data_IF_516386964293
#
_entry.id   IF_516386964293
#
_cell.length_a   1.000
_cell.length_b   1.000
_cell.length_c   1.000
_cell.angle_alpha   90.00
_cell.angle_beta   90.00
_cell.angle_gamma   90.00
#
_symmetry.space_group_name_H-M   'P 1'
#
loop_
_entity.id
_entity.type
_entity.pdbx_description
1 polymer ?
#
# COMPACT_ATOMS: atom_id res chain seq x y z
N UNK A 1 31.49 23.47 2.28
CA UNK A 1 32.16 22.85 2.99
C UNK A 1 32.16 21.70 2.03
N UNK A 2 33.40 20.94 2.35
CA UNK A 2 33.41 19.69 0.88
C UNK A 2 33.28 18.44 1.92
N UNK A 3 32.29 17.68 1.31
CA UNK A 3 32.38 15.87 1.42
C UNK A 3 33.67 15.18 1.31
N UNK A 4 33.89 14.68 2.41
CA UNK A 4 35.04 13.62 2.82
C UNK A 4 34.39 12.13 1.97
N UNK A 5 35.51 11.80 0.86
CA UNK A 5 35.28 10.55 -0.03
C UNK A 5 36.53 9.33 1.15
N UNK A 6 35.98 8.34 1.82
CA UNK A 6 37.17 7.02 1.94
C UNK A 6 36.45 5.79 1.65
N UNK A 7 37.13 5.26 1.04
CA UNK A 7 36.73 3.58 0.54
C UNK A 7 36.89 2.84 1.29
N UNK A 8 36.23 1.57 1.09
CA UNK A 8 36.46 0.14 1.65
C UNK A 8 36.67 -0.89 0.25
N UNK A 9 37.91 -1.62 -0.15
CA UNK A 9 38.66 -2.36 -0.92
C UNK A 9 38.02 -3.70 -0.53
N UNK A 10 37.55 -4.51 -1.47
CA UNK A 10 37.41 -5.95 -1.37
C UNK A 10 38.15 -6.63 -2.20
N UNK A 11 38.66 -7.74 -1.49
CA UNK A 11 39.64 -8.72 -2.12
C UNK A 11 39.03 -10.09 -1.88
N UNK A 12 39.07 -10.95 -2.87
CA UNK A 12 38.14 -12.42 -2.32
C UNK A 12 39.04 -13.85 -2.38
N UNK A 13 38.50 -14.79 -2.13
CA UNK A 13 39.08 -16.22 -2.30
C UNK A 13 39.75 -16.75 -1.14
N UNK A 14 39.74 -17.96 -1.44
CA UNK A 14 38.68 -18.95 -1.47
C UNK A 14 38.88 -20.57 -0.77
N UNK A 15 37.86 -21.51 -0.77
CA UNK A 15 37.93 -23.33 -0.72
C UNK A 15 39.48 -23.54 0.01
N UNK A 16 39.00 -24.83 0.98
CA UNK A 16 39.05 -26.12 0.66
C UNK A 16 39.78 -27.16 1.76
N UNK A 17 39.23 -28.45 2.32
CA UNK A 17 39.53 -29.73 2.24
C UNK A 17 40.56 -29.65 3.52
N UNK A 18 40.11 -30.06 4.84
CA UNK A 18 40.19 -31.83 5.23
C UNK A 18 41.56 -32.52 4.89
N UNK A 19 42.33 -32.94 6.06
CA UNK A 19 42.28 -34.69 6.29
C UNK A 19 42.94 -34.82 7.70
N UNK A 20 42.61 -35.55 8.17
CA UNK A 20 43.41 -36.38 9.14
C UNK A 20 44.50 -37.13 9.14
N UNK A 21 44.95 -37.59 10.15
CA UNK A 21 45.68 -38.44 10.70
C UNK A 21 47.37 -38.14 11.92
N UNK A 22 47.87 -39.30 12.68
CA UNK A 22 47.19 -39.94 13.68
C UNK A 22 48.40 -40.61 14.42
N UNK A 23 48.11 -41.33 15.46
CA UNK A 23 49.26 -41.65 16.87
C UNK A 23 50.54 -41.31 16.87
N UNK A 24 50.95 -41.24 18.20
CA UNK A 24 51.43 -42.76 19.18
C UNK A 24 51.51 -42.31 20.52
N UNK A 25 51.42 -43.18 21.43
CA UNK A 25 52.17 -43.62 22.91
C UNK A 25 52.80 -44.52 23.08
N UNK A 26 53.29 -44.51 23.80
CA UNK A 26 53.32 -43.83 25.70
C UNK A 26 55.35 -43.77 25.74
N UNK A 27 55.62 -44.25 26.77
CA UNK A 27 55.43 -44.74 28.39
C UNK A 27 56.68 -43.87 29.19
N UNK A 28 56.17 -44.42 30.84
CA UNK A 28 56.84 -44.60 31.82
C UNK A 28 58.16 -43.57 32.54
N UNK A 29 57.74 -43.15 33.48
CA UNK A 29 58.77 -43.52 34.91
C UNK A 29 58.31 -43.34 36.59
N UNK A 30 58.75 -43.40 37.66
CA UNK A 30 58.05 -43.57 38.74
C UNK A 30 58.36 -42.89 39.59
N UNK A 31 57.87 -42.54 41.01
CA UNK A 31 57.85 -43.58 41.85
C UNK A 31 57.07 -43.16 43.36
N UNK A 32 56.53 -44.08 44.06
CA UNK A 32 56.43 -44.28 45.61
C UNK A 32 54.98 -43.62 45.97
N UNK A 33 54.67 -44.93 47.00
CA UNK A 33 53.73 -44.15 48.65
C UNK A 33 52.33 -43.64 48.50
N UNK A 34 51.22 -44.58 48.61
CA UNK A 34 51.14 -45.17 49.97
C UNK A 34 50.17 -44.18 51.21
N UNK A 35 48.81 -44.35 51.56
CA UNK A 35 47.52 -45.20 52.35
C UNK A 35 46.11 -44.76 52.61
N UNK A 36 45.07 -45.33 52.11
CA UNK A 36 44.21 -46.73 51.65
C UNK A 36 43.48 -47.46 52.93
N UNK A 37 42.14 -47.88 52.91
CA UNK A 37 41.88 -48.54 53.52
C UNK A 37 41.10 -47.48 54.59
N UNK A 38 40.15 -47.92 55.07
CA UNK A 38 38.68 -48.59 54.35
C UNK A 38 37.13 -48.06 54.78
N UNK A 39 36.07 -49.01 54.30
CA UNK A 39 34.60 -49.00 54.85
C UNK A 39 34.26 -49.12 56.13
N UNK A 40 33.09 -48.08 56.30
CA UNK A 40 31.78 -49.06 57.16
C UNK A 40 30.96 -48.26 57.03
N UNK A 41 29.70 -49.18 57.24
CA UNK A 41 28.44 -48.43 56.94
C UNK A 41 27.33 -48.65 59.11
N UNK A 42 26.68 -47.79 59.23
CA UNK A 42 25.78 -47.82 59.93
C UNK A 42 24.70 -47.28 59.42
N UNK A 43 23.32 -47.66 60.24
CA UNK A 43 22.21 -46.94 59.92
C UNK A 43 21.42 -46.03 60.71
N UNK A 44 19.89 -46.03 61.27
CA UNK A 44 19.70 -44.39 61.98
C UNK A 44 19.84 -44.13 63.05
N UNK A 45 19.61 -42.84 63.68
CA UNK A 45 18.76 -42.51 64.70
C UNK A 45 17.77 -41.66 64.98
N UNK A 46 16.95 -41.36 65.45
CA UNK A 46 15.46 -40.63 65.48
C UNK A 46 15.47 -40.39 66.93
N UNK A 47 15.70 -39.36 67.01
CA UNK A 47 15.66 -38.59 68.58
C UNK A 47 13.94 -37.73 68.38
N UNK A 48 13.12 -37.74 69.91
CA UNK A 48 11.74 -37.67 69.90
C UNK A 48 11.74 -36.44 70.86
N UNK A 49 11.18 -35.27 70.28
CA UNK A 49 10.12 -33.89 71.19
C UNK A 49 10.71 -33.21 72.13
N UNK A 50 10.82 -31.90 71.93
CA UNK A 50 10.90 -30.80 73.10
C UNK A 50 9.53 -30.47 72.55
N UNK A 51 8.48 -29.76 73.57
CA UNK A 51 7.45 -29.15 73.12
C UNK A 51 8.06 -27.70 73.55
N UNK A 52 6.62 -26.72 72.85
CA UNK A 52 6.71 -25.29 73.09
C UNK A 52 5.29 -25.16 72.43
N UNK A 53 4.39 -23.75 73.02
CA UNK A 53 3.51 -23.44 72.72
C UNK A 53 2.79 -23.18 71.47
N UNK A 54 1.62 -22.87 71.59
CA UNK A 54 0.77 -23.08 70.18
C UNK A 54 0.38 -22.11 69.35
N UNK A 55 0.05 -22.41 68.74
CA UNK A 55 -0.71 -21.87 67.30
C UNK A 55 -0.33 -20.56 66.56
N UNK A 56 0.08 -20.39 64.93
CA UNK A 56 -1.52 -20.34 64.00
C UNK A 56 -1.73 -20.98 62.83
N UNK A 57 -2.08 -21.97 62.62
CA UNK A 57 -2.80 -22.76 61.39
C UNK A 57 -2.58 -21.91 60.58
N UNK A 58 -1.83 -22.20 59.20
CA UNK A 58 -2.08 -21.45 57.96
C UNK A 58 -2.01 -23.00 56.87
N UNK A 59 -3.30 -23.15 56.18
CA UNK A 59 -3.51 -24.00 55.20
C UNK A 59 -2.43 -23.88 53.84
N UNK A 60 -1.97 -24.82 53.53
CA UNK A 60 -1.42 -24.46 52.60
C UNK A 60 -2.31 -23.94 50.94
N UNK A 61 -2.53 -22.76 50.84
CA UNK A 61 -2.85 -22.31 49.38
C UNK A 61 -2.75 -23.33 48.52
N UNK A 62 -3.80 -23.76 47.81
CA UNK A 62 -3.74 -24.94 46.59
C UNK A 62 -3.37 -23.59 45.77
N UNK A 63 -2.30 -23.47 44.99
CA UNK A 63 -1.62 -22.96 43.84
C UNK A 63 -2.66 -23.39 42.60
N UNK A 64 -3.21 -22.70 42.27
CA UNK A 64 -3.73 -23.25 41.37
C UNK A 64 -3.19 -22.61 39.86
N UNK A 65 -2.82 -24.23 39.17
CA UNK A 65 -2.14 -23.68 38.10
C UNK A 65 -2.92 -23.33 36.86
N UNK A 66 -2.81 -22.13 36.69
CA UNK A 66 -3.11 -21.75 35.51
C UNK A 66 -2.87 -22.14 34.01
N UNK A 67 -3.40 -22.61 33.17
CA UNK A 67 -3.50 -23.24 31.54
C UNK A 67 -2.52 -22.35 31.20
N UNK A 68 -1.76 -23.29 30.14
CA UNK A 68 -1.58 -22.21 28.91
C UNK A 68 -2.22 -21.96 28.28
N UNK A 69 -2.01 -20.49 27.87
CA UNK A 69 -2.80 -19.80 26.49
C UNK A 69 -2.43 -20.40 24.95
N UNK A 70 -3.04 -20.93 24.70
CA UNK A 70 -2.23 -21.65 23.76
C UNK A 70 -3.60 -21.32 22.30
N UNK A 71 -4.69 -21.80 22.19
CA UNK A 71 -5.19 -21.80 20.96
C UNK A 71 -6.12 -20.72 19.97
N UNK A 72 -5.86 -19.47 20.80
CA UNK A 72 -6.16 -18.13 20.29
C UNK A 72 -5.45 -17.65 19.09
N UNK A 73 -4.15 -18.09 19.51
CA UNK A 73 -2.99 -16.96 18.03
C UNK A 73 -2.93 -18.19 16.90
N UNK A 74 -3.21 -19.08 16.91
CA UNK A 74 -3.25 -19.75 15.62
C UNK A 74 -4.14 -19.84 14.69
N UNK A 75 -5.45 -19.03 15.25
CA UNK A 75 -6.62 -18.60 14.77
C UNK A 75 -6.51 -17.52 14.03
N UNK A 76 -6.30 -16.33 14.59
CA UNK A 76 -5.57 -15.11 14.08
C UNK A 76 -4.84 -15.16 12.75
N UNK A 77 -3.48 -15.97 12.91
CA UNK A 77 -2.91 -16.34 12.03
C UNK A 77 -3.01 -16.95 10.46
N UNK A 78 -3.98 -17.78 10.71
CA UNK A 78 -5.13 -18.03 10.04
C UNK A 78 -5.92 -17.04 8.89
N UNK A 79 -6.42 -16.07 10.21
CA UNK A 79 -7.31 -15.22 9.71
C UNK A 79 -6.44 -13.92 8.86
N UNK A 80 -5.51 -13.66 9.39
CA UNK A 80 -4.72 -12.34 8.59
C UNK A 80 -4.19 -13.17 7.43
N UNK A 81 -3.83 -14.48 7.69
CA UNK A 81 -3.51 -15.04 5.82
C UNK A 81 -4.68 -14.94 4.86
N UNK A 82 -5.63 -15.21 5.49
CA UNK A 82 -6.67 -15.13 4.35
C UNK A 82 -7.27 -13.63 4.02
N UNK A 83 -7.10 -13.16 4.76
CA UNK A 83 -7.52 -11.59 4.44
C UNK A 83 -6.14 -10.67 3.31
N UNK A 84 -4.94 -11.32 3.87
CA UNK A 84 -3.72 -10.54 3.46
C UNK A 84 -3.83 -11.53 1.77
N UNK A 85 -3.99 -12.81 1.68
CA UNK A 85 -4.34 -13.57 0.25
C UNK A 85 -5.71 -12.82 -0.53
N UNK A 86 -6.72 -12.41 0.14
CA UNK A 86 -7.93 -11.63 -0.49
C UNK A 86 -7.04 -10.34 -1.10
N UNK A 87 -6.67 -9.36 -0.36
CA UNK A 87 -5.98 -8.39 -0.64
C UNK A 87 -4.81 -8.37 -1.70
N UNK A 88 -4.22 -9.33 -1.03
CA UNK A 88 -2.74 -9.60 -2.37
C UNK A 88 -3.70 -10.06 -3.63
N UNK A 89 -5.06 -10.40 -3.64
CA UNK A 89 -5.55 -10.80 -5.66
C UNK A 89 -6.10 -9.75 -5.81
N UNK A 90 -7.09 -8.46 -5.02
CA UNK A 90 -7.55 -7.29 -5.39
C UNK A 90 -6.18 -6.46 -5.93
N UNK A 91 -4.82 -6.10 -4.97
CA UNK A 91 -4.29 -5.24 -5.69
C UNK A 91 -3.47 -5.99 -6.64
N UNK A 92 -3.14 -7.63 -6.79
CA UNK A 92 -2.68 -7.90 -8.04
C UNK A 92 -3.31 -7.72 -9.56
N UNK A 93 -5.25 -7.86 -9.54
CA UNK A 93 -6.01 -7.40 -10.28
C UNK A 93 -5.64 -6.03 -10.70
N UNK A 94 -5.94 -4.99 -9.81
CA UNK A 94 -5.85 -3.73 -9.85
C UNK A 94 -4.28 -3.52 -10.64
N UNK A 95 -3.05 -4.07 -10.33
CA UNK A 95 -1.77 -3.86 -10.68
C UNK A 95 -1.70 -3.82 -12.33
N UNK A 96 -2.43 -5.27 -12.17
CA UNK A 96 -2.80 -6.06 -14.11
C UNK A 96 -3.12 -4.87 -14.66
N UNK A 97 -4.16 -4.27 -14.33
CA UNK A 97 -5.32 -3.87 -15.00
C UNK A 97 -4.50 -1.80 -16.11
N UNK A 98 -3.56 -1.35 -14.52
CA UNK A 98 -2.38 -0.28 -14.31
C UNK A 98 -1.93 -0.80 -15.32
N UNK A 99 -1.37 -1.69 -15.44
CA UNK A 99 0.18 -1.86 -16.51
C UNK A 99 -0.63 -2.47 -18.05
N UNK A 100 -2.06 -2.67 -17.94
CA UNK A 100 -2.79 -3.56 -19.28
C UNK A 100 -3.15 -2.40 -20.12
N UNK A 101 -3.38 -1.11 -19.68
CA UNK A 101 -4.52 0.26 -19.61
C UNK A 101 -5.64 -0.13 -19.62
N UNK A 102 -6.46 -1.73 -19.10
CA UNK A 102 -7.85 -1.94 -18.88
C UNK A 102 -8.68 -1.43 -17.93
N UNK A 103 -9.79 -0.76 -18.43
CA UNK A 103 -10.78 -0.42 -17.48
C UNK A 103 -11.11 -1.29 -16.26
N UNK A 104 -11.37 -0.69 -15.49
CA UNK A 104 -11.86 -1.80 -14.11
C UNK A 104 -13.25 -2.14 -14.07
N UNK A 105 -13.64 -3.48 -13.76
CA UNK A 105 -15.09 -4.28 -14.13
C UNK A 105 -15.78 -3.89 -12.55
N UNK A 106 -16.63 -2.61 -12.46
CA UNK A 106 -16.88 -2.63 -11.53
C UNK A 106 -18.63 -3.23 -11.24
N UNK A 107 -18.75 -4.00 -10.62
CA UNK A 107 -19.98 -4.94 -10.18
C UNK A 107 -21.40 -4.56 -9.64
N UNK A 108 -21.05 -3.06 -8.79
CA UNK A 108 -22.16 -2.32 -7.93
C UNK A 108 -22.38 -1.27 -8.90
N UNK A 109 -24.02 -0.53 -9.55
CA UNK A 109 -24.23 -0.54 -10.41
C UNK A 109 -23.50 1.09 -10.37
N UNK A 110 -22.88 1.52 -10.96
CA UNK A 110 -22.58 2.83 -11.70
C UNK A 110 -21.02 3.74 -10.91
N UNK A 111 -20.76 2.89 -10.01
CA UNK A 111 -18.92 3.56 -9.56
C UNK A 111 -18.23 3.44 -10.54
N UNK A 112 -17.59 4.98 -10.92
CA UNK A 112 -16.59 5.37 -11.93
C UNK A 112 -15.22 4.96 -11.01
N UNK A 113 -14.89 3.83 -10.39
CA UNK A 113 -13.51 3.82 -9.81
C UNK A 113 -12.13 3.95 -11.05
N UNK A 114 -12.18 4.14 -12.13
CA UNK A 114 -11.48 4.89 -13.06
C UNK A 114 -10.51 5.82 -13.09
N UNK A 115 -11.35 7.27 -12.38
CA UNK A 115 -11.11 8.26 -12.40
C UNK A 115 -9.90 8.33 -10.89
N UNK A 116 -10.00 8.01 -10.53
CA UNK A 116 -9.58 7.81 -9.19
C UNK A 116 -8.21 6.50 -9.23
N UNK A 117 -8.39 5.76 -9.61
CA UNK A 117 -7.46 4.57 -10.55
C UNK A 117 -6.37 5.16 -11.37
N UNK A 118 -6.61 6.74 -12.54
CA UNK A 118 -6.22 6.65 -13.40
C UNK A 118 -5.62 8.36 -13.03
N UNK A 119 -5.94 8.43 -11.78
CA UNK A 119 -5.53 10.08 -11.38
C UNK A 119 -3.91 9.72 -10.75
N UNK A 120 -3.34 11.18 -10.81
CA UNK A 120 -1.92 11.30 -9.83
C UNK A 120 -1.82 10.40 -8.35
N UNK A 121 -3.08 10.38 -7.58
CA UNK A 121 -3.04 9.65 -6.56
C UNK A 121 -3.17 8.35 -6.51
N UNK A 122 -2.97 7.70 -7.63
CA UNK A 122 -2.92 6.74 -8.33
C UNK A 122 -1.46 5.98 -8.33
N UNK A 123 -0.15 7.25 -8.16
CA UNK A 123 1.15 6.83 -8.15
C UNK A 123 1.63 7.24 -6.84
N UNK A 124 2.67 6.74 -6.50
CA UNK A 124 3.37 7.18 -4.93
C UNK A 124 4.84 7.03 -5.23
N UNK A 125 5.37 8.32 -5.27
CA UNK A 125 6.82 8.04 -5.40
C UNK A 125 7.43 7.37 -6.90
N UNK A 126 6.82 7.66 -7.89
CA UNK A 126 6.41 6.82 -9.27
C UNK A 126 5.94 5.70 -9.44
N UNK A 127 5.92 4.74 -8.35
CA UNK A 127 5.34 3.58 -8.30
C UNK A 127 4.03 3.56 -8.17
N UNK A 128 3.43 2.76 -9.06
CA UNK A 128 1.62 1.96 -8.91
C UNK A 128 1.20 1.99 -7.34
N UNK A 129 0.39 2.42 -6.67
CA UNK A 129 -0.21 1.93 -5.70
C UNK A 129 -1.06 0.83 -5.23
N UNK A 130 -1.06 0.16 -6.80
CA UNK A 130 -1.72 -1.14 -6.12
C UNK A 130 -0.71 -1.98 -6.54
N UNK A 131 0.42 -1.83 -6.90
CA UNK A 131 1.64 -2.59 -6.76
C UNK A 131 2.34 -2.29 -5.39
N UNK A 132 2.46 -1.36 -4.59
CA UNK A 132 2.28 -1.21 -3.42
C UNK A 132 1.76 -2.06 -1.98
N UNK A 133 0.23 -1.91 -2.88
CA UNK A 133 -0.48 -2.63 -2.05
C UNK A 133 -0.24 -4.37 -2.32
N UNK A 134 -0.09 -4.79 -3.15
CA UNK A 134 0.34 -5.97 -3.53
C UNK A 134 1.44 -6.72 -2.94
N UNK A 135 2.78 -5.94 -2.69
CA UNK A 135 4.02 -6.46 -1.93
C UNK A 135 3.41 -6.19 -0.31
N UNK A 136 2.24 -4.94 0.30
CA UNK A 136 2.19 -4.84 1.35
C UNK A 136 1.27 -6.37 2.18
N UNK A 137 0.37 -6.48 1.19
CA UNK A 137 -0.85 -7.67 1.52
C UNK A 137 0.20 -8.85 1.42
N UNK A 138 1.08 -9.13 0.98
CA UNK A 138 2.14 -10.27 0.36
C UNK A 138 2.82 -10.37 1.34
N UNK A 139 3.66 -9.38 2.26
CA UNK A 139 4.49 -9.69 3.46
C UNK A 139 2.90 -10.34 4.49
N UNK A 140 1.99 -9.63 4.59
CA UNK A 140 0.78 -10.12 5.77
C UNK A 140 0.44 -11.63 5.52
N UNK A 141 0.27 -11.74 4.21
CA UNK A 141 0.53 -13.23 3.75
C UNK A 141 1.38 -14.07 3.93
N UNK A 142 2.32 -14.08 3.89
CA UNK A 142 3.95 -14.77 4.26
C UNK A 142 4.46 -14.47 5.66
N UNK A 143 3.74 -13.60 6.38
CA UNK A 143 4.40 -14.16 8.01
C UNK A 143 2.83 -14.54 8.80
N UNK A 144 1.70 -14.42 8.08
CA UNK A 144 0.82 -14.98 8.71
C UNK A 144 1.28 -16.71 8.31
N UNK A 145 1.56 -16.91 6.89
CA UNK A 145 1.43 -18.56 6.91
C UNK A 145 2.94 -18.58 8.01
N UNK A 146 4.21 -18.23 7.81
CA UNK A 146 4.72 -18.24 8.78
C UNK A 146 4.56 -18.83 9.78
N UNK A 147 4.11 -17.56 11.12
CA UNK A 147 3.69 -18.00 12.06
C UNK A 147 2.63 -19.14 12.11
N UNK A 148 2.05 -19.15 11.46
CA UNK A 148 0.69 -20.42 11.82
C UNK A 148 1.57 -21.35 11.31
N UNK A 149 2.13 -21.74 10.65
CA UNK A 149 2.70 -23.03 10.54
C UNK A 149 4.10 -23.11 11.77
N UNK A 150 4.35 -22.03 12.30
CA UNK A 150 5.59 -22.00 13.45
C UNK A 150 6.72 -22.15 12.92
N UNK A 151 6.65 -22.03 11.00
CA UNK A 151 7.87 -22.70 10.36
C UNK A 151 8.80 -21.21 10.07
N UNK A 152 9.29 -20.61 11.27
CA UNK A 152 9.72 -18.87 11.25
C UNK A 152 11.37 -19.86 11.03
N UNK A 153 11.53 -18.21 9.94
CA UNK A 153 13.51 -19.13 9.34
C UNK A 153 14.18 -18.55 11.22
N UNK A 154 15.35 -19.65 11.04
CA UNK A 154 16.06 -19.25 12.58
C UNK A 154 16.83 -17.99 13.04
N UNK A 155 16.42 -16.91 12.18
CA UNK A 155 17.45 -15.28 12.57
C UNK A 155 15.71 -14.48 12.69
N UNK A 156 14.52 -14.58 12.68
CA UNK A 156 13.51 -14.14 13.18
C UNK A 156 12.56 -14.92 14.32
N UNK A 157 12.47 -13.93 15.25
CA UNK A 157 11.86 -14.12 16.20
C UNK A 157 10.40 -14.51 15.84
N UNK A 158 9.43 -15.19 16.76
CA UNK A 158 7.80 -15.50 16.99
C UNK A 158 7.56 -13.52 17.55
N UNK A 159 7.87 -13.18 18.22
CA UNK A 159 8.02 -11.87 18.44
C UNK A 159 8.09 -10.54 17.62
N UNK A 160 9.34 -11.02 16.48
CA UNK A 160 9.63 -10.29 15.38
C UNK A 160 8.73 -10.01 14.70
N UNK A 161 8.08 -11.64 14.37
CA UNK A 161 7.16 -11.72 13.16
C UNK A 161 5.70 -10.99 13.81
N UNK A 162 5.31 -11.17 14.96
CA UNK A 162 4.35 -10.48 15.30
C UNK A 162 4.02 -8.98 15.59
N UNK A 163 5.75 -8.34 15.29
CA UNK A 163 6.09 -6.60 15.69
C UNK A 163 5.76 -6.26 14.06
N UNK A 164 6.38 -7.37 13.03
CA UNK A 164 6.45 -6.84 11.76
C UNK A 164 5.04 -6.61 11.05
N UNK A 165 4.41 -8.04 11.58
CA UNK A 165 2.95 -8.21 11.15
C UNK A 165 2.20 -6.75 11.87
N UNK A 166 1.90 -6.41 13.03
CA UNK A 166 1.66 -4.96 13.67
C UNK A 166 2.00 -4.02 12.90
N UNK A 167 3.04 -3.63 13.09
CA UNK A 167 3.70 -2.67 11.88
C UNK A 167 3.17 -2.33 10.57
N UNK A 168 3.33 -3.54 9.81
CA UNK A 168 2.63 -3.68 8.38
C UNK A 168 1.55 -3.58 8.61
N UNK A 169 0.54 -4.15 9.50
CA UNK A 169 -1.24 -3.85 9.09
C UNK A 169 -1.09 -2.41 9.38
N UNK A 170 -0.51 -1.46 10.88
CA UNK A 170 -0.83 -0.45 11.11
C UNK A 170 -0.55 0.62 10.16
N UNK A 171 0.18 0.21 9.05
CA UNK A 171 1.01 1.34 7.68
C UNK A 171 0.10 1.36 6.86
N UNK A 172 -0.71 -0.53 7.14
CA UNK A 172 -1.61 -0.13 5.73
C UNK A 172 -3.51 0.63 5.75
N UNK A 173 -3.37 0.39 7.34
CA UNK A 173 -4.31 0.82 7.99
C UNK A 173 -4.61 2.24 7.63
N UNK A 174 -3.03 3.41 8.34
CA UNK A 174 -3.30 4.67 7.82
C UNK A 174 -2.99 5.07 6.59
N UNK A 175 -1.99 3.82 5.41
CA UNK A 175 -2.73 4.74 4.36
C UNK A 175 -3.99 4.80 3.65
N UNK A 176 -4.86 3.40 4.30
CA UNK A 176 -6.36 3.39 3.55
C UNK A 176 -7.18 4.73 4.13
N UNK A 177 -6.59 5.28 5.32
CA UNK A 177 -7.48 6.05 5.66
C UNK A 177 -6.76 7.56 5.23
N UNK A 178 -5.48 7.67 4.96
CA UNK A 178 -5.26 8.50 3.81
C UNK A 178 -5.60 8.88 2.86
N UNK A 179 -6.01 7.55 1.78
CA UNK A 179 -7.13 7.27 0.52
C UNK A 179 -7.68 7.52 0.61
N UNK A 180 -8.63 6.92 1.80
CA UNK A 180 -10.26 7.66 2.08
C UNK A 180 -10.51 8.93 2.26
N UNK A 181 -9.53 10.08 2.88
CA UNK A 181 -9.74 11.10 3.14
C UNK A 181 -9.21 12.56 1.58
N UNK A 182 -8.35 11.71 0.92
CA UNK A 182 -8.46 11.94 -0.74
C UNK A 182 -9.68 11.56 -1.17
N UNK A 183 -10.21 10.62 -1.31
CA UNK A 183 -11.46 10.18 -1.61
C UNK A 183 -12.76 10.94 -1.48
N UNK A 184 -12.63 11.22 -0.17
CA UNK A 184 -13.75 12.33 0.11
C UNK A 184 -13.59 13.63 0.17
N UNK A 185 -12.22 14.15 -0.52
CA UNK A 185 -12.32 15.79 -0.29
C UNK A 185 -11.48 16.29 -1.92
N UNK A 186 -11.13 15.42 -2.72
CA UNK A 186 -10.25 15.37 -3.66
C UNK A 186 -11.56 15.38 -5.14
N UNK A 187 -12.22 13.79 -4.34
CA UNK A 187 -13.33 13.10 -5.90
C UNK A 187 -14.51 13.42 -4.88
N UNK A 188 -15.12 14.26 -4.41
CA UNK A 188 -16.73 14.44 -4.18
C UNK A 188 -17.48 14.47 -4.69
N UNK A 189 -18.05 13.02 -4.91
CA UNK A 189 -19.37 12.24 -5.68
C UNK A 189 -18.73 10.96 -6.27
N UNK A 190 -17.57 10.50 -6.53
CA UNK A 190 -16.64 9.64 -7.00
C UNK A 190 -17.02 8.55 -6.45
N UNK A 191 -17.65 7.03 -6.13
CA UNK A 191 -17.84 6.22 -5.34
C UNK A 191 -16.50 4.94 -5.93
N UNK A 192 -15.65 4.80 -5.09
CA UNK A 192 -14.64 3.31 -5.81
C UNK A 192 -14.48 2.40 -4.96
N UNK A 193 -15.52 1.05 -5.47
CA UNK A 193 -15.87 0.37 -4.45
C UNK A 193 -14.45 -0.64 -4.04
N UNK A 194 -13.27 -1.01 -4.96
CA UNK A 194 -12.17 -0.94 -4.48
C UNK A 194 -11.36 -0.30 -3.52
N UNK A 195 -11.35 1.12 -3.57
CA UNK A 195 -10.96 1.95 -2.56
C UNK A 195 -11.28 1.64 -1.34
N UNK A 196 -13.05 1.44 -1.24
CA UNK A 196 -13.56 0.66 0.15
C UNK A 196 -13.29 -0.60 0.40
N UNK A 197 -12.76 -1.56 -0.40
CA UNK A 197 -12.81 -2.65 -0.18
C UNK A 197 -11.15 -3.03 0.72
N UNK A 198 -10.47 -2.48 -0.40
CA UNK A 198 -8.79 -2.37 0.41
C UNK A 198 -8.66 -1.94 1.50
N UNK A 199 -9.35 -0.57 1.94
CA UNK A 199 -9.90 0.12 3.31
C UNK A 199 -10.23 -0.87 4.32
N UNK A 200 -11.54 -1.76 3.92
CA UNK A 200 -11.98 -2.64 5.16
C UNK A 200 -11.18 -3.75 5.53
N UNK A 201 -10.51 -4.35 4.30
CA UNK A 201 -9.76 -5.60 4.44
C UNK A 201 -8.00 -4.60 5.57
N UNK A 202 -7.80 -4.09 5.24
CA UNK A 202 -6.98 -3.15 6.05
C UNK A 202 -7.28 -2.88 7.82
N UNK A 203 -8.17 -2.46 7.81
CA UNK A 203 -8.68 -1.86 8.90
C UNK A 203 -9.26 -3.39 9.85
N UNK A 204 -9.99 -4.16 8.82
CA UNK A 204 -9.66 -6.08 9.55
C UNK A 204 -8.53 -6.52 9.54
N UNK A 205 -7.36 -6.33 9.15
CA UNK A 205 -6.56 -6.70 9.13
C UNK A 205 -5.47 -6.38 10.42
N UNK A 206 -5.79 -4.78 10.55
CA UNK A 206 -5.25 -4.46 12.28
C UNK A 206 -6.17 -4.75 13.15
N UNK A 207 -7.29 -4.50 13.09
CA UNK A 207 -8.39 -5.39 14.21
C UNK A 207 -7.94 -6.51 14.74
N UNK A 208 -7.81 -7.59 13.49
CA UNK A 208 -7.38 -8.84 14.20
C UNK A 208 -6.34 -9.26 14.76
N UNK A 209 -4.89 -8.51 14.44
CA UNK A 209 -3.85 -8.22 15.34
C UNK A 209 -3.76 -7.30 16.36
N UNK A 210 -4.58 -6.06 16.56
CA UNK A 210 -4.58 -5.69 18.08
C UNK A 210 -5.32 -6.55 18.86
N UNK A 211 -5.77 -7.49 18.55
CA UNK A 211 -6.67 -7.99 19.33
C UNK A 211 -5.64 -9.95 19.72
N UNK A 212 -4.65 -10.03 18.91
CA UNK A 212 -3.60 -10.91 19.93
C UNK A 212 -2.34 -10.33 20.55
N UNK A 213 -2.14 -9.07 20.69
CA UNK A 213 -1.40 -8.43 21.81
C UNK A 213 -2.10 -8.34 23.05
N UNK A 214 -3.30 -8.00 23.34
CA UNK A 214 -3.90 -7.76 24.52
C UNK A 214 -3.79 -6.63 25.21
N UNK A 215 -4.49 -6.07 25.95
CA UNK A 215 -4.50 -5.44 26.72
C UNK A 215 -3.51 -4.02 27.31
N UNK A 216 -2.62 -4.81 28.22
CA UNK A 216 -1.18 -4.41 28.73
C UNK A 216 -0.19 -3.60 27.79
N UNK A 217 0.08 -4.80 26.77
CA UNK A 217 1.13 -4.58 25.55
C UNK A 217 0.60 -3.74 24.50
N UNK A 218 -1.04 -3.42 24.43
CA UNK A 218 -1.09 -2.12 22.93
C UNK A 218 -0.76 -0.78 24.21
N UNK A 219 -0.90 -0.97 25.71
CA UNK A 219 -0.13 0.34 26.06
C UNK A 219 1.19 0.58 25.90
N UNK A 220 2.33 -0.44 25.80
CA UNK A 220 3.58 -0.54 25.06
C UNK A 220 3.83 0.04 23.75
N UNK A 221 2.84 -0.45 22.91
CA UNK A 221 3.21 -0.51 21.32
C UNK A 221 2.55 0.79 21.14
N UNK A 222 1.48 1.60 21.32
CA UNK A 222 0.72 2.54 20.93
C UNK A 222 1.29 3.58 20.31
N UNK A 223 2.52 4.12 20.95
CA UNK A 223 3.45 4.75 20.62
C UNK A 223 4.28 4.81 19.50
N UNK A 224 4.76 3.79 19.26
CA UNK A 224 5.12 2.96 17.89
C UNK A 224 4.34 3.25 16.97
N UNK A 225 3.10 2.67 17.10
CA UNK A 225 2.21 2.68 16.13
C UNK A 225 1.20 3.97 15.86
N UNK A 226 1.35 5.30 16.77
CA UNK A 226 1.06 6.50 16.55
C UNK A 226 2.03 6.86 15.31
N UNK A 227 3.58 6.52 16.09
CA UNK A 227 4.65 7.10 14.77
C UNK A 227 4.59 6.60 13.54
N UNK A 228 4.30 4.81 13.24
CA UNK A 228 4.21 4.51 12.25
C UNK A 228 3.36 4.96 11.35
N UNK A 229 2.22 5.36 11.50
CA UNK A 229 1.09 5.97 11.39
C UNK A 229 1.34 7.38 10.55
N UNK A 230 2.02 8.06 11.66
CA UNK A 230 2.34 9.61 11.58
C UNK A 230 3.49 9.92 10.47
N UNK A 231 4.80 8.67 10.21
CA UNK A 231 5.78 8.70 9.31
C UNK A 231 4.79 7.98 8.15
N UNK A 232 3.76 7.00 7.55
CA UNK A 232 3.21 6.61 6.57
C UNK A 232 2.11 8.25 6.37
N UNK A 233 1.59 8.70 7.09
CA UNK A 233 0.90 10.08 6.23
C UNK A 233 1.55 11.53 5.97
N UNK A 234 2.73 11.40 6.86
CA UNK A 234 3.79 12.16 6.67
C UNK A 234 4.62 11.46 5.17
N UNK A 235 4.47 10.66 4.93
CA UNK A 235 5.16 10.46 3.13
C UNK A 235 4.57 10.51 1.96
N UNK A 236 3.72 10.01 2.75
CA UNK A 236 2.38 10.26 1.48
C UNK A 236 2.37 11.63 1.25
N UNK A 237 1.75 12.32 2.18
CA UNK A 237 2.01 14.19 2.05
C UNK A 237 2.92 14.21 1.49
N UNK A 238 4.35 13.78 1.25
CA UNK A 238 5.22 14.02 0.96
C UNK A 238 5.45 13.81 -0.63
N UNK A 239 5.19 12.56 -0.87
CA UNK A 239 4.70 12.29 -2.29
C UNK A 239 4.09 13.60 -3.08
N UNK A 240 2.71 13.39 -2.70
CA UNK A 240 2.07 14.26 -3.15
C UNK A 240 1.82 15.35 -3.27
N UNK A 241 2.34 16.21 -2.27
CA UNK A 241 2.44 17.53 -2.11
C UNK A 241 3.94 17.99 -2.89
N UNK A 242 4.85 16.68 -3.53
CA UNK A 242 5.76 16.74 -4.49
C UNK A 242 5.21 16.66 -5.67
N UNK A 243 4.42 15.95 -6.10
CA UNK A 243 3.59 15.94 -7.36
C UNK A 243 2.92 17.20 -7.42
N UNK A 244 2.02 17.80 -6.45
CA UNK A 244 1.23 19.37 -6.41
C UNK A 244 2.18 20.45 -7.14
N UNK A 245 3.63 20.59 -6.11
CA UNK A 245 4.78 21.36 -6.31
C UNK A 245 5.63 20.89 -7.51
N UNK A 246 6.01 19.50 -8.36
CA UNK A 246 6.33 19.25 -9.09
C UNK A 246 5.65 19.92 -10.92
N UNK A 247 4.25 19.96 -10.54
CA UNK A 247 3.53 20.11 -11.81
C UNK A 247 3.51 22.02 -11.02
N UNK A 248 2.98 22.41 -9.88
CA UNK A 248 3.43 23.86 -10.25
C UNK A 248 4.74 24.49 -10.39
N UNK A 249 5.36 23.82 -10.11
CA UNK A 249 6.49 24.01 -11.08
C UNK A 249 7.38 23.98 -12.27
N UNK A 250 6.90 23.25 -12.81
CA UNK A 250 6.65 23.22 -14.41
C UNK A 250 5.91 24.10 -14.94
N UNK A 251 4.60 24.46 -14.40
CA UNK A 251 3.37 25.19 -15.01
C UNK A 251 3.77 26.85 -14.86
N UNK A 252 4.06 27.16 -13.64
CA UNK A 252 4.47 28.73 -13.96
C UNK A 252 6.05 28.63 -14.18
N UNK A 253 6.67 27.77 -15.21
CA UNK A 253 7.81 28.27 -15.71
C UNK A 253 7.42 28.20 -17.29
N UNK A 254 6.63 28.52 -17.77
CA UNK A 254 6.40 29.02 -19.15
C UNK A 254 5.70 27.16 -19.97
N UNK A 255 4.35 26.86 -20.03
CA UNK A 255 4.06 25.83 -20.85
C UNK A 255 3.65 26.04 -22.02
N UNK A 256 4.31 25.98 -23.62
CA UNK A 256 4.07 26.41 -24.19
C UNK A 256 3.11 25.67 -25.02
N UNK A 257 1.73 26.16 -25.93
CA UNK A 257 1.17 25.15 -26.92
C UNK A 257 1.47 24.15 -27.39
N UNK A 258 1.16 22.85 -27.26
CA UNK A 258 1.87 21.38 -28.07
C UNK A 258 0.01 21.41 -28.87
N UNK A 259 0.13 20.40 -29.43
CA UNK A 259 -1.23 20.05 -30.30
C UNK A 259 -0.77 18.02 -30.09
N UNK A 260 -1.92 18.03 -29.37
CA UNK A 260 -1.57 16.35 -28.78
C UNK A 260 -1.94 15.23 -30.21
N UNK A 261 -0.99 14.33 -30.38
CA UNK A 261 -1.23 13.59 -31.16
C UNK A 261 -2.51 12.52 -31.14
N UNK A 262 -3.67 11.85 -31.88
CA UNK A 262 -4.83 10.99 -31.71
C UNK A 262 -3.89 9.80 -32.44
N UNK A 263 -3.87 8.85 -31.30
CA UNK A 263 -3.30 7.69 -31.80
C UNK A 263 -4.62 6.42 -32.02
N UNK A 264 -5.69 7.06 -32.18
CA UNK A 264 -6.93 6.08 -32.46
C UNK A 264 -7.55 6.51 -33.80
N UNK A 265 -7.91 5.14 -34.25
CA UNK A 265 -8.23 5.42 -35.39
C UNK A 265 -10.50 5.87 -35.47
N UNK A 266 -10.62 6.39 -36.49
CA UNK A 266 -11.89 6.77 -36.37
C UNK A 266 -12.77 5.94 -36.69
N UNK A 267 -14.00 5.39 -35.50
CA UNK A 267 -14.89 4.51 -36.49
C UNK A 267 -16.25 5.47 -37.69
N UNK A 268 -16.43 4.65 -37.94
CA UNK A 268 -17.88 4.93 -38.69
C UNK A 268 -18.99 5.52 -38.37
N UNK A 269 -19.24 5.89 -37.05
CA UNK A 269 -19.66 6.63 -36.06
C UNK A 269 -19.36 7.37 -35.59
N UNK A 270 -18.25 7.46 -35.05
CA UNK A 270 -17.50 8.85 -34.72
C UNK A 270 -17.40 9.33 -35.74
N UNK A 271 -17.09 9.80 -37.01
CA UNK A 271 -17.19 10.36 -38.47
C UNK A 271 -18.58 10.72 -38.51
N UNK A 272 -19.44 10.00 -38.53
CA UNK A 272 -20.62 10.21 -38.46
C UNK A 272 -21.28 11.58 -37.47
N UNK A 273 -21.04 11.10 -36.45
CA UNK A 273 -21.06 12.39 -35.18
C UNK A 273 -20.85 13.46 -35.17
N UNK A 274 -19.06 13.75 -35.92
CA UNK A 274 -18.35 14.74 -35.83
C UNK A 274 -18.75 15.58 -37.00
N UNK A 275 -19.62 14.66 -38.29
CA UNK A 275 -20.12 15.71 -39.13
C UNK A 275 -21.57 16.26 -38.71
N UNK A 276 -22.10 15.84 -38.12
CA UNK A 276 -23.56 15.67 -37.23
C UNK A 276 -22.87 17.62 -36.51
N UNK A 277 -22.51 17.27 -35.91
CA UNK A 277 -21.80 17.56 -34.30
C UNK A 277 -21.24 19.33 -34.86
N UNK A 278 -20.27 19.38 -36.22
CA UNK A 278 -20.00 20.28 -36.72
C UNK A 278 -21.31 20.97 -37.82
N UNK A 279 -21.91 20.60 -38.06
CA UNK A 279 -23.24 20.65 -39.03
C UNK A 279 -24.38 21.49 -37.94
N UNK A 280 -24.56 21.31 -36.88
CA UNK A 280 -25.45 22.18 -35.83
C UNK A 280 -24.36 23.05 -34.97
N UNK A 281 -22.98 23.31 -35.63
CA UNK A 281 -22.33 24.38 -34.68
C UNK A 281 -22.06 23.87 -33.40
N UNK A 282 -21.92 22.79 -33.27
CA UNK A 282 -21.34 22.06 -31.81
C UNK A 282 -19.89 22.47 -31.13
N UNK A 283 -19.63 23.47 -30.00
CA UNK A 283 -18.41 23.68 -29.63
C UNK A 283 -18.10 22.63 -28.68
N UNK A 284 -16.83 22.41 -28.85
CA UNK A 284 -15.92 21.83 -27.62
C UNK A 284 -15.17 22.44 -27.44
N UNK A 285 -15.31 23.15 -26.20
CA UNK A 285 -14.01 24.14 -25.51
C UNK A 285 -13.43 23.36 -24.82
N UNK A 286 -12.09 23.52 -24.70
CA UNK A 286 -10.97 22.93 -23.95
C UNK A 286 -9.64 23.73 -23.67
N UNK A 287 -8.58 23.01 -23.11
CA UNK A 287 -6.79 23.22 -22.79
C UNK A 287 -6.58 22.18 -23.73
N UNK A 288 -5.35 22.53 -24.09
CA UNK A 288 -4.28 21.42 -24.87
C UNK A 288 -3.82 20.49 -23.35
N UNK A 289 -3.29 20.62 -22.75
CA UNK A 289 -3.69 19.88 -21.08
C UNK A 289 -4.04 19.27 -20.43
N UNK A 290 -5.63 19.54 -20.96
CA UNK A 290 -6.68 18.95 -20.35
C UNK A 290 -7.19 17.60 -20.56
N UNK A 291 -6.33 16.56 -19.31
CA UNK A 291 -6.95 15.09 -19.99
C UNK A 291 -7.59 14.56 -20.74
N UNK A 292 -9.11 15.10 -19.97
CA UNK A 292 -10.21 14.97 -20.36
C UNK A 292 -10.49 15.16 -22.13
N UNK A 293 -9.76 16.50 -22.18
CA UNK A 293 -10.28 17.04 -23.50
C UNK A 293 -9.62 16.22 -24.65
N UNK A 294 -8.20 15.49 -24.46
CA UNK A 294 -7.46 14.39 -24.82
C UNK A 294 -8.29 13.00 -24.85
N UNK A 295 -9.08 12.68 -24.31
CA UNK A 295 -9.85 11.40 -23.87
C UNK A 295 -10.51 11.68 -24.97
N UNK A 296 -11.72 12.82 -24.77
CA UNK A 296 -12.99 12.50 -25.71
C UNK A 296 -12.14 13.07 -27.20
N UNK A 297 -10.99 13.46 -27.17
CA UNK A 297 -10.91 13.31 -28.53
C UNK A 297 -10.32 12.13 -29.20
N UNK A 298 -9.70 11.61 -28.42
CA UNK A 298 -9.11 9.74 -29.10
C UNK A 298 -10.74 8.96 -28.76
N UNK A 299 -11.92 9.21 -28.38
CA UNK A 299 -12.90 8.42 -28.46
C UNK A 299 -13.48 9.13 -30.12
N UNK A 300 -13.26 9.88 -30.42
CA UNK A 300 -13.76 10.23 -32.26
C UNK A 300 -12.36 10.08 -32.91
N UNK A 301 -11.38 9.84 -32.33
CA UNK A 301 -10.34 9.07 -33.22
C UNK A 301 -9.45 9.91 -34.17
N UNK A 302 -8.55 10.03 -35.27
CA UNK A 302 -7.95 11.00 -35.50
C UNK A 302 -8.45 11.73 -36.78
N UNK A 303 -9.52 10.98 -37.44
CA UNK A 303 -9.82 11.70 -38.90
C UNK A 303 -11.32 12.54 -38.07
N UNK A 304 -12.44 12.33 -37.25
CA UNK A 304 -13.78 12.89 -36.85
C UNK A 304 -13.13 13.77 -35.75
N UNK A 305 -12.06 13.65 -35.17
CA UNK A 305 -11.45 14.81 -34.17
C UNK A 305 -11.41 16.09 -34.93
N UNK A 306 -10.51 16.42 -35.73
CA UNK A 306 -10.47 17.20 -37.02
C UNK A 306 -11.77 17.57 -37.71
N UNK A 307 -12.57 17.07 -37.59
CA UNK A 307 -14.13 17.63 -37.49
C UNK A 307 -14.85 18.42 -36.44
N UNK A 308 -14.06 18.24 -35.72
CA UNK A 308 -14.74 18.83 -34.65
C UNK A 308 -14.72 20.25 -34.51
N UNK A 309 -15.95 21.19 -34.18
CA UNK A 309 -15.03 22.73 -33.59
C UNK A 309 -14.77 22.84 -32.53
N UNK A 310 -13.49 22.12 -32.23
CA UNK A 310 -13.19 22.79 -31.11
C UNK A 310 -12.19 23.90 -30.77
N UNK A 311 -12.67 24.74 -29.72
CA UNK A 311 -12.08 25.95 -29.43
C UNK A 311 -10.82 25.90 -28.31
N UNK A 312 -10.09 26.07 -28.47
CA UNK A 312 -8.15 26.41 -27.87
C UNK A 312 -8.67 27.47 -26.91
N UNK A 313 -8.79 26.82 -25.71
CA UNK A 313 -9.11 28.39 -24.95
C UNK A 313 -7.66 28.96 -24.45
N UNK A 314 -6.44 28.12 -24.51
CA UNK A 314 -4.92 28.90 -24.42
C UNK A 314 -3.96 28.79 -25.57
N UNK A 315 -4.10 29.08 -26.75
CA UNK A 315 -3.44 28.98 -27.81
C UNK A 315 -1.93 29.34 -27.50
N UNK A 316 -1.96 30.70 -26.53
CA UNK A 316 -0.66 30.79 -26.73
C UNK A 316 -0.08 30.41 -25.37
N UNK A 317 -0.11 29.27 -24.55
CA UNK A 317 0.52 28.22 -23.91
C UNK A 317 0.15 28.94 -22.44
N UNK A 318 0.52 28.30 -21.55
CA UNK A 318 0.19 28.75 -19.95
C UNK A 318 1.79 29.23 -19.31
N UNK A 319 1.82 30.90 -18.47
CA UNK A 319 2.32 30.61 -18.07
C UNK A 319 1.18 31.85 -16.80
N UNK A 320 2.50 32.45 -15.63
CA UNK A 320 2.18 33.02 -14.56
C UNK A 320 1.01 33.99 -14.65
N UNK A 321 -0.43 34.41 -14.99
CA UNK A 321 -1.31 35.63 -15.44
C UNK A 321 -1.44 35.14 -16.60
N UNK A 322 -1.34 34.16 -17.64
CA UNK A 322 -2.12 33.64 -18.58
C UNK A 322 -3.17 34.16 -18.28
N UNK A 323 -4.45 35.17 -19.44
CA UNK A 323 -5.61 35.03 -19.63
C UNK A 323 -6.57 34.11 -20.58
N UNK A 324 -7.46 33.36 -20.11
CA UNK A 324 -7.89 32.46 -21.33
C UNK A 324 -8.25 33.11 -22.14
N UNK A 325 -8.44 32.91 -23.63
CA UNK A 325 -8.55 33.14 -24.80
C UNK A 325 -10.47 33.80 -24.94
N UNK A 326 -10.30 35.12 -25.53
CA UNK A 326 -12.12 35.64 -25.58
C UNK A 326 -13.12 34.42 -25.80
N UNK A 327 -12.94 33.90 -27.09
CA UNK A 327 -13.89 33.04 -27.08
C UNK A 327 -14.76 31.50 -26.03
N UNK A 328 -13.62 32.35 -24.76
CA UNK A 328 -13.84 31.15 -24.24
C UNK A 328 -14.23 31.65 -22.63
N UNK A 329 -13.64 32.88 -22.28
CA UNK A 329 -14.26 33.91 -21.07
C UNK A 329 -15.72 34.74 -21.52
N UNK A 330 -16.04 34.99 -22.77
CA UNK A 330 -17.26 35.11 -22.81
C UNK A 330 -18.46 34.00 -23.27
N UNK A 331 -17.81 32.82 -23.21
CA UNK A 331 -19.16 31.69 -22.97
C UNK A 331 -19.24 31.08 -21.54
N UNK A 332 -18.80 32.15 -20.59
CA UNK A 332 -19.13 31.67 -19.35
C UNK A 332 -18.68 30.09 -18.75
N UNK A 333 -17.60 29.35 -19.38
CA UNK A 333 -16.97 28.32 -19.08
C UNK A 333 -16.67 27.39 -17.72
N UNK A 334 -17.18 26.86 -16.92
CA UNK A 334 -17.12 26.25 -15.15
C UNK A 334 -15.60 25.57 -15.36
N UNK A 335 -15.41 24.54 -16.55
CA UNK A 335 -14.66 23.70 -16.61
C UNK A 335 -14.24 23.55 -17.76
N UNK A 336 -13.21 22.22 -18.07
CA UNK A 336 -12.89 21.54 -19.38
C UNK A 336 -13.20 20.05 -19.26
N UNK A 337 -13.29 19.26 -20.35
CA UNK A 337 -13.70 19.99 -21.40
C UNK A 337 -15.12 20.14 -20.90
N UNK A 338 -16.13 21.51 -22.18
CA UNK A 338 -17.21 21.71 -21.91
C UNK A 338 -18.21 21.76 -23.57
N UNK A 339 -18.70 21.49 -24.02
CA UNK A 339 -19.80 21.46 -25.05
C UNK A 339 -21.18 22.37 -24.98
N UNK A 340 -20.65 23.13 -26.05
CA UNK A 340 -22.39 24.12 -26.43
C UNK A 340 -22.89 23.40 -27.60
N UNK A 341 -23.74 22.89 -27.60
CA UNK A 341 -24.62 22.23 -28.47
C UNK A 341 -26.01 23.25 -28.12
N UNK A 342 -26.54 23.07 -29.46
CA UNK A 342 -28.09 24.19 -29.77
C UNK A 342 -27.97 25.11 -29.08
N UNK A 343 -26.61 26.11 -28.53
CA UNK A 343 -26.78 27.09 -27.29
C UNK A 343 -26.56 26.41 -25.98
N UNK A 344 -26.92 25.47 -25.46
CA UNK A 344 -26.87 24.61 -24.13
C UNK A 344 -25.59 23.86 -23.59
N UNK A 345 -25.08 24.40 -22.97
CA UNK A 345 -24.02 24.27 -21.93
C UNK A 345 -24.11 22.70 -21.59
N UNK A 346 -23.38 21.97 -21.87
CA UNK A 346 -22.98 20.25 -21.27
C UNK A 346 -21.48 20.01 -20.92
N UNK A 347 -21.53 20.15 -19.33
CA UNK A 347 -20.45 19.70 -18.75
C UNK A 347 -20.10 18.34 -18.51
N UNK A 348 -19.43 17.85 -18.83
CA UNK A 348 -19.11 16.61 -19.50
C UNK A 348 -18.90 15.73 -18.74
N UNK A 349 -18.72 15.68 -17.23
CA UNK A 349 -18.66 14.97 -16.22
C UNK A 349 -18.90 13.63 -16.27
N UNK A 350 -19.85 13.19 -17.43
CA UNK A 350 -20.87 11.84 -17.21
C UNK A 350 -20.36 11.40 -18.44
N UNK A 351 -20.08 9.87 -18.16
CA UNK A 351 -19.46 8.75 -19.29
C UNK A 351 -20.59 8.91 -20.17
N UNK A 352 -22.14 9.36 -19.77
CA UNK A 352 -23.22 9.15 -20.92
C UNK A 352 -23.04 9.84 -21.99
N UNK A 353 -22.03 10.51 -22.48
CA UNK A 353 -21.02 11.05 -23.77
C UNK A 353 -20.77 10.05 -24.72
N UNK A 354 -20.48 8.81 -23.77
CA UNK A 354 -20.03 7.73 -24.90
C UNK A 354 -21.30 7.23 -25.94
N UNK A 355 -21.38 8.02 -27.22
CA UNK A 355 -21.54 7.51 -28.51
C UNK A 355 -23.19 7.73 -28.62
N UNK A 356 -23.96 7.61 -27.72
CA UNK A 356 -25.47 7.40 -27.76
C UNK A 356 -26.08 8.77 -26.85
N UNK A 357 -26.46 9.83 -28.09
CA UNK A 357 -27.31 10.86 -27.92
C UNK A 357 -28.58 9.92 -28.71
N UNK A 358 -29.66 10.18 -27.12
CA UNK A 358 -31.00 9.60 -28.32
C UNK A 358 -31.75 10.83 -28.33
N UNK A 359 -30.83 11.58 -28.04
CA UNK A 359 -31.83 13.23 -28.19
C UNK A 359 -31.01 14.08 -29.04
N UNK A 360 -30.49 13.71 -30.05
CA UNK A 360 -30.08 14.41 -31.57
C UNK A 360 -31.19 13.84 -32.49
#
# INVERSE_FOLDING_TARGET
MVAALASFICISASQSHSRNRHFSAPPTSTNHFKVSIQRMVVVPVKCLQGQGPPQHTKEPEKVESVPPLSDSGISIYNWSTGLGALGLLETGYLTYLKLTGTEAFCPVSGGSCTDVLNSDYAVVFGVPLPLIGMVAYGIVTSLGLLLAKKSVPSGLGEDSGRLILLGTTTSMAAASAYFLYLLSTKFSGVSCSYCYASAALSFTLLFTTLKDLGWQQIQNVVGLQLFTAGLVVAALNTSYSTSEHVLTRLDFAYQPFYESQIATESSPLALSLAKHLHSVGAKMYGAFWCTHCQEQKQMFGEEAAKMLDYVECFPDGIRKGTKMAKACSDAGLEGFPTWVINGKVRNSISPTFSLKCPYV
#
